data_IF_894372977580
#
_entry.id   IF_894372977580
#
_cell.length_a   1.000
_cell.length_b   1.000
_cell.length_c   1.000
_cell.angle_alpha   90.00
_cell.angle_beta   90.00
_cell.angle_gamma   90.00
#
_symmetry.space_group_name_H-M   'P 1'
#
loop_
_entity.id
_entity.type
_entity.pdbx_description
1 polymer ?
#
# COMPACT_ATOMS: atom_id res chain seq x y z
N UNK A 1 -21.00 -16.49 3.77
CA UNK A 1 -20.55 -15.97 2.25
C UNK A 1 -21.20 -14.06 2.31
N UNK A 2 -19.66 -13.49 2.28
CA UNK A 2 -19.67 -12.54 2.58
C UNK A 2 -19.44 -11.46 1.30
N UNK A 3 -20.42 -10.16 0.72
CA UNK A 3 -19.09 -9.92 -0.36
C UNK A 3 -18.80 -8.17 0.26
N UNK A 4 -17.51 -8.58 -0.19
CA UNK A 4 -16.55 -7.58 0.19
C UNK A 4 -16.39 -6.39 -1.44
N UNK A 5 -16.84 -5.26 -1.54
CA UNK A 5 -16.49 -3.77 -2.16
C UNK A 5 -15.88 -2.90 -2.01
N UNK A 6 -14.73 -2.96 -3.07
CA UNK A 6 -13.60 -1.88 -2.96
C UNK A 6 -14.49 -0.73 -4.34
N UNK A 7 -14.52 0.22 -3.62
CA UNK A 7 -14.27 1.61 -4.65
C UNK A 7 -13.34 2.66 -5.10
N UNK A 8 -13.20 2.53 -6.31
CA UNK A 8 -11.09 2.74 -6.67
C UNK A 8 -12.12 4.09 -7.52
N UNK A 9 -12.64 4.87 -6.44
CA UNK A 9 -12.90 6.67 -7.20
C UNK A 9 -12.00 7.75 -7.52
N UNK A 10 -12.17 7.67 -8.87
CA UNK A 10 -11.26 8.84 -9.10
C UNK A 10 -11.32 10.07 -8.23
N UNK A 11 -10.50 10.86 -7.06
CA UNK A 11 -10.71 11.82 -6.25
C UNK A 11 -10.72 12.92 -6.99
N UNK A 12 -11.20 13.67 -7.21
CA UNK A 12 -11.35 15.11 -7.81
C UNK A 12 -10.98 16.89 -6.00
N UNK A 13 -10.77 15.82 -4.90
CA UNK A 13 -10.47 16.64 -3.87
C UNK A 13 -8.75 16.94 -3.96
N UNK A 14 -8.32 18.25 -3.95
CA UNK A 14 -7.02 18.96 -3.31
C UNK A 14 -6.40 18.32 -2.50
N UNK A 15 -5.23 17.58 -2.97
CA UNK A 15 -4.85 16.76 -1.39
C UNK A 15 -4.20 17.65 -0.95
N UNK A 16 -4.56 17.73 0.29
CA UNK A 16 -3.93 18.50 0.98
C UNK A 16 -2.93 18.10 1.50
N UNK A 17 -1.38 18.74 0.54
CA UNK A 17 -0.41 18.25 0.73
C UNK A 17 0.07 18.58 2.06
N UNK A 18 0.63 17.66 3.08
CA UNK A 18 1.33 17.16 4.49
C UNK A 18 2.51 18.46 4.02
N UNK A 19 2.73 19.88 4.67
CA UNK A 19 4.01 20.12 4.83
C UNK A 19 4.91 19.79 4.86
N UNK A 20 5.63 19.17 4.18
CA UNK A 20 7.12 18.68 4.29
C UNK A 20 8.03 19.61 4.57
N UNK A 21 7.73 20.17 6.00
CA UNK A 21 8.91 21.22 6.16
C UNK A 21 10.21 20.43 6.13
N UNK A 22 10.88 21.46 5.05
CA UNK A 22 12.01 21.11 4.62
C UNK A 22 12.87 21.87 5.62
N UNK A 23 13.41 20.42 6.41
CA UNK A 23 14.53 20.46 7.46
C UNK A 23 15.73 21.01 7.23
N UNK A 24 16.26 22.65 7.72
CA UNK A 24 17.14 23.91 7.49
C UNK A 24 18.66 22.71 7.62
N UNK A 25 19.25 21.99 6.15
CA UNK A 25 20.75 21.55 6.31
C UNK A 25 20.10 20.21 5.41
N UNK A 26 19.27 19.46 4.76
CA UNK A 26 19.64 18.52 4.05
C UNK A 26 20.35 19.32 2.43
N UNK A 27 21.66 19.17 2.26
CA UNK A 27 22.04 19.53 1.32
C UNK A 27 20.42 19.47 0.11
N UNK A 28 20.44 20.67 -0.39
CA UNK A 28 19.21 20.78 -2.01
C UNK A 28 19.57 18.90 -2.45
N UNK A 29 18.88 18.01 -2.32
CA UNK A 29 18.91 16.50 -3.03
C UNK A 29 18.53 17.30 -4.13
N UNK A 30 19.82 17.44 -5.16
CA UNK A 30 19.88 18.25 -6.47
C UNK A 30 19.04 17.13 -7.17
N UNK A 31 17.91 17.46 -7.30
CA UNK A 31 16.93 16.48 -8.24
C UNK A 31 17.55 15.77 -9.17
N UNK A 32 18.07 14.37 -8.73
CA UNK A 32 18.89 13.58 -9.74
C UNK A 32 17.97 13.89 -11.19
N UNK A 33 18.55 13.83 -12.23
CA UNK A 33 17.93 14.76 -13.55
C UNK A 33 16.85 13.81 -14.09
N UNK A 34 15.49 14.47 -14.19
CA UNK A 34 14.34 14.06 -14.10
C UNK A 34 14.11 13.07 -15.77
N UNK A 35 14.78 13.17 -16.39
CA UNK A 35 15.20 12.73 -17.24
C UNK A 35 15.52 10.88 -17.22
N UNK A 36 16.45 11.12 -16.28
CA UNK A 36 17.63 9.92 -16.00
C UNK A 36 17.28 8.78 -14.87
N UNK A 37 16.57 9.13 -14.29
CA UNK A 37 15.66 8.10 -12.77
C UNK A 37 14.71 7.49 -13.43
N UNK A 38 15.01 5.58 -13.65
CA UNK A 38 13.64 5.02 -13.42
C UNK A 38 13.67 5.11 -12.17
N UNK A 39 12.34 4.81 -12.02
CA UNK A 39 11.68 4.37 -11.19
C UNK A 39 12.49 3.35 -10.12
N UNK A 40 12.70 3.40 -8.57
CA UNK A 40 13.30 2.33 -7.89
C UNK A 40 11.67 1.36 -7.84
N UNK A 41 12.33 -0.13 -7.96
CA UNK A 41 11.85 -0.93 -8.39
C UNK A 41 10.52 -1.18 -6.87
N UNK A 42 10.54 -0.67 -5.62
CA UNK A 42 10.16 -0.37 -4.69
C UNK A 42 8.74 0.29 -5.51
N UNK A 43 8.95 1.22 -5.99
CA UNK A 43 7.80 2.35 -6.24
C UNK A 43 7.04 1.58 -7.51
N UNK A 44 7.15 0.91 -7.74
CA UNK A 44 6.45 0.11 -8.90
C UNK A 44 5.11 -0.63 -8.58
N UNK A 45 4.21 -0.41 -9.29
CA UNK A 45 3.53 -1.67 -9.21
C UNK A 45 3.20 -2.85 -9.01
N UNK A 46 4.06 -3.55 -9.79
CA UNK A 46 4.34 -4.89 -9.59
C UNK A 46 4.93 -4.90 -8.60
N UNK A 47 6.03 -4.43 -7.57
CA UNK A 47 6.66 -4.60 -6.32
C UNK A 47 5.51 -4.49 -5.58
N UNK A 48 4.18 -3.16 -5.19
CA UNK A 48 3.41 -3.27 -4.61
C UNK A 48 2.12 -4.28 -4.74
N UNK A 49 2.58 -4.40 -5.85
CA UNK A 49 1.86 -6.20 -5.93
C UNK A 49 1.94 -7.30 -5.35
N UNK A 50 3.57 -7.65 -5.11
CA UNK A 50 4.17 -8.65 -4.75
C UNK A 50 3.93 -8.38 -3.39
N UNK A 51 4.48 -7.42 -2.76
CA UNK A 51 4.62 -6.54 -1.54
C UNK A 51 3.03 -7.54 -0.51
N UNK A 52 1.57 -6.69 -1.60
CA UNK A 52 0.57 -7.31 -0.84
C UNK A 52 0.29 -8.55 -0.71
N UNK A 53 0.55 -9.60 -2.28
CA UNK A 53 0.25 -10.83 -2.23
C UNK A 53 1.12 -11.81 -1.07
N UNK A 54 2.56 -10.94 -1.04
CA UNK A 54 3.34 -11.47 0.23
C UNK A 54 2.48 -11.28 1.97
N UNK A 55 2.18 -9.98 1.83
CA UNK A 55 1.00 -9.81 3.08
C UNK A 55 0.39 -10.50 3.35
N UNK A 56 -0.49 -11.06 2.35
CA UNK A 56 -1.62 -11.89 2.10
C UNK A 56 -1.13 -13.30 2.88
N UNK A 57 -0.18 -13.95 2.43
CA UNK A 57 0.13 -15.21 2.51
C UNK A 57 1.17 -15.22 4.06
N UNK A 58 1.71 -14.22 4.43
CA UNK A 58 2.74 -13.93 6.00
C UNK A 58 1.81 -14.10 7.31
N UNK A 59 0.23 -13.11 6.58
CA UNK A 59 -0.53 -12.97 7.80
C UNK A 59 -1.83 -14.27 7.73
N UNK A 60 -2.06 -14.83 6.52
CA UNK A 60 -3.08 -15.87 6.23
C UNK A 60 -4.31 -14.99 6.48
N UNK A 61 -4.14 -13.48 5.93
CA UNK A 61 -5.80 -12.51 6.04
C UNK A 61 -6.11 -12.48 4.57
N UNK A 62 -7.55 -11.89 4.19
CA UNK A 62 -7.51 -11.17 3.26
C UNK A 62 -7.16 -9.44 2.86
N UNK A 63 -6.20 -9.34 1.84
CA UNK A 63 -5.76 -8.23 1.78
C UNK A 63 -6.54 -8.06 0.49
N UNK A 64 -6.85 -6.00 1.15
CA UNK A 64 -7.56 -5.64 0.28
C UNK A 64 -6.85 -4.00 -0.39
N UNK A 65 -6.08 -3.59 -1.48
CA UNK A 65 -5.16 -3.36 -2.26
C UNK A 65 -6.05 -1.82 -2.40
N UNK A 66 -6.86 -0.91 -2.09
CA UNK A 66 -7.30 0.28 -2.97
C UNK A 66 -6.06 1.44 -3.44
N UNK A 67 -6.48 1.59 -4.59
CA UNK A 67 -6.10 2.89 -5.17
C UNK A 67 -6.18 4.05 -5.93
N UNK A 68 -5.80 4.77 -5.49
CA UNK A 68 -7.08 5.96 -6.24
C UNK A 68 -6.00 5.97 -7.90
N UNK A 69 -7.34 6.65 -8.78
CA UNK A 69 -6.77 6.22 -9.98
C UNK A 69 -7.03 8.66 -10.30
N UNK A 70 -5.81 8.70 -11.20
CA UNK A 70 -5.74 10.07 -11.60
C UNK A 70 -5.97 10.13 -13.34
N UNK A 71 -7.09 10.99 -13.57
CA UNK A 71 -7.18 10.84 -14.95
C UNK A 71 -7.05 12.10 -15.30
N UNK A 72 -6.69 12.56 -17.20
CA UNK A 72 -6.43 13.29 -17.64
C UNK A 72 -6.21 14.75 -17.31
N UNK A 73 -7.44 14.94 -16.82
CA UNK A 73 -7.89 16.28 -16.04
C UNK A 73 -7.64 16.88 -14.81
N UNK A 74 -7.13 15.80 -14.20
CA UNK A 74 -6.64 16.39 -13.05
C UNK A 74 -4.74 16.18 -12.90
N UNK A 75 -4.75 15.58 -14.40
CA UNK A 75 -2.94 16.14 -14.12
C UNK A 75 -2.45 17.09 -14.56
N UNK A 76 -3.58 17.85 -14.96
CA UNK A 76 -3.19 19.46 -15.47
C UNK A 76 -3.37 20.56 -14.15
N UNK A 77 -4.31 19.49 -13.03
CA UNK A 77 -4.26 20.36 -11.52
C UNK A 77 -2.86 20.41 -10.66
N UNK A 78 -2.24 19.80 -11.30
CA UNK A 78 -0.45 19.51 -10.66
C UNK A 78 0.55 20.33 -10.23
N UNK A 79 0.70 20.49 -8.85
CA UNK A 79 1.83 21.19 -8.38
C UNK A 79 3.02 21.43 -9.03
N UNK A 80 3.54 22.77 -9.05
CA UNK A 80 4.45 22.99 -9.98
C UNK A 80 5.31 22.52 -9.70
N UNK A 81 6.15 21.65 -9.03
CA UNK A 81 7.41 21.21 -8.63
C UNK A 81 7.12 19.87 -8.35
N UNK A 82 6.23 19.49 -8.52
CA UNK A 82 6.37 17.73 -8.55
C UNK A 82 6.75 17.39 -9.99
N UNK A 83 7.91 16.57 -10.35
CA UNK A 83 8.31 15.94 -11.67
C UNK A 83 7.45 15.21 -11.57
N UNK A 84 5.79 14.97 -12.60
CA UNK A 84 5.00 14.20 -12.65
C UNK A 84 4.88 13.12 -14.31
N UNK A 85 6.26 12.51 -14.14
CA UNK A 85 6.36 11.41 -15.18
C UNK A 85 4.51 10.96 -15.62
N UNK A 86 3.96 10.86 -16.86
CA UNK A 86 2.91 10.69 -17.38
C UNK A 86 2.63 9.36 -16.63
N UNK A 87 3.60 8.44 -16.81
CA UNK A 87 3.19 6.57 -16.18
C UNK A 87 3.04 6.47 -14.66
N UNK A 88 3.57 7.96 -14.17
CA UNK A 88 3.82 7.38 -12.68
C UNK A 88 3.05 7.19 -11.78
N UNK A 89 1.57 7.45 -12.29
CA UNK A 89 0.89 7.06 -11.12
C UNK A 89 -0.46 6.38 -11.61
N UNK A 90 -0.08 5.48 -11.91
CA UNK A 90 -0.59 4.08 -12.33
C UNK A 90 -0.72 3.29 -11.54
N UNK A 91 -1.55 3.10 -10.31
CA UNK A 91 -1.62 1.67 -9.47
C UNK A 91 -2.79 1.03 -9.75
N UNK A 92 -2.63 -0.33 -8.71
CA UNK A 92 -3.52 -1.11 -8.97
C UNK A 92 -4.32 -1.14 -7.62
N UNK A 93 -5.29 -1.90 -8.23
CA UNK A 93 -6.34 -2.08 -6.76
C UNK A 93 -6.53 -3.80 -7.48
N UNK A 94 -7.18 -4.41 -6.19
CA UNK A 94 -6.93 -6.29 -6.32
C UNK A 94 -7.41 -6.53 -4.79
N UNK A 95 -8.02 -7.79 -5.11
CA UNK A 95 -8.73 -8.15 -3.38
C UNK A 95 -7.81 -9.59 -3.59
N UNK A 96 -6.97 -9.83 -2.47
CA UNK A 96 -6.20 -11.37 -2.23
C UNK A 96 -6.89 -12.07 -1.30
N UNK A 97 -7.04 -13.50 -1.46
CA UNK A 97 -7.33 -13.86 -0.32
C UNK A 97 -6.21 -14.48 0.63
N UNK A 98 -6.87 -15.59 1.66
CA UNK A 98 -5.58 -15.76 2.54
C UNK A 98 -4.93 -16.88 1.82
N UNK A 99 -4.86 -17.22 0.80
CA UNK A 99 -4.21 -18.61 0.36
C UNK A 99 -3.59 -17.89 -1.11
N UNK A 100 -3.18 -16.38 -0.94
CA UNK A 100 -2.29 -15.52 -1.69
C UNK A 100 -3.22 -15.14 -2.88
N UNK A 101 -4.33 -16.05 -3.36
CA UNK A 101 -4.90 -15.94 -4.71
C UNK A 101 -5.73 -14.76 -5.16
N UNK A 102 -5.69 -14.43 -6.10
CA UNK A 102 -6.58 -12.69 -6.15
C UNK A 102 -7.83 -13.51 -6.89
N UNK A 103 -8.35 -12.91 -6.14
CA UNK A 103 -10.12 -13.30 -6.02
C UNK A 103 -10.89 -12.32 -7.00
N UNK A 104 -10.36 -11.40 -7.63
CA UNK A 104 -11.27 -10.83 -8.28
C UNK A 104 -9.82 -10.39 -9.45
N UNK A 105 -10.73 -10.44 -11.10
CA UNK A 105 -9.58 -9.98 -11.96
C UNK A 105 -8.76 -8.13 -12.03
N UNK A 106 -7.77 -8.51 -12.23
CA UNK A 106 -7.18 -6.88 -11.82
C UNK A 106 -7.60 -6.26 -13.13
N UNK A 107 -7.84 -5.00 -12.61
CA UNK A 107 -8.33 -3.86 -13.21
C UNK A 107 -6.98 -3.18 -13.60
N UNK A 108 -7.02 -2.77 -15.18
CA UNK A 108 -6.36 -1.54 -15.78
C UNK A 108 -6.45 0.23 -15.02
N UNK A 109 -4.99 0.04 -14.96
CA UNK A 109 -4.76 1.62 -14.07
C UNK A 109 -5.61 2.67 -14.25
N UNK A 110 -5.85 3.29 -15.55
CA UNK A 110 -6.83 3.74 -16.28
C UNK A 110 -8.30 3.85 -16.13
N UNK A 111 -8.80 3.03 -15.38
CA UNK A 111 -10.42 2.81 -15.33
C UNK A 111 -11.21 2.88 -14.07
N UNK A 112 -11.90 3.66 -13.68
CA UNK A 112 -12.60 3.07 -12.38
C UNK A 112 -13.58 2.66 -12.49
N UNK A 113 -13.35 1.57 -11.21
CA UNK A 113 -13.85 -0.08 -10.80
C UNK A 113 -14.53 0.26 -9.77
N UNK A 114 -15.34 -0.95 -9.61
CA UNK A 114 -16.15 -1.20 -8.30
C UNK A 114 -14.97 -2.55 -8.16
N UNK A 115 -14.48 -2.78 -7.36
CA UNK A 115 -13.89 -4.59 -7.55
C UNK A 115 -15.04 -4.90 -6.24
N UNK A 116 -15.34 -6.58 -6.71
CA UNK A 116 -16.15 -7.08 -6.05
C UNK A 116 -16.10 -8.46 -5.96
N UNK A 117 -15.86 -9.22 -4.57
CA UNK A 117 -15.62 -10.63 -4.33
C UNK A 117 -16.25 -11.30 -3.17
N UNK A 118 -16.94 -12.41 -3.30
CA UNK A 118 -17.67 -13.41 -2.55
C UNK A 118 -16.59 -13.64 -1.83
N UNK A 119 -16.54 -13.49 -0.25
CA UNK A 119 -15.62 -14.39 0.79
C UNK A 119 -16.04 -15.25 1.96
N UNK A 120 -15.26 -16.24 2.21
CA UNK A 120 -16.04 -17.04 3.19
C UNK A 120 -14.77 -17.16 4.52
N UNK A 121 -14.84 -16.32 5.52
CA UNK A 121 -14.24 -16.02 6.83
C UNK A 121 -13.38 -17.38 7.21
N UNK A 122 -14.31 -18.58 6.74
CA UNK A 122 -13.50 -19.94 7.43
C UNK A 122 -12.57 -20.56 6.75
N UNK A 123 -12.11 -19.46 5.32
CA UNK A 123 -11.50 -19.61 4.50
C UNK A 123 -9.54 -19.38 5.17
N UNK A 124 -9.67 -18.49 6.53
CA UNK A 124 -8.98 -18.16 7.13
C UNK A 124 -8.04 -19.65 7.88
N UNK A 125 -9.12 -20.53 8.63
CA UNK A 125 -9.05 -21.55 9.05
C UNK A 125 -8.26 -22.29 8.63
N UNK A 126 -8.50 -22.54 7.42
CA UNK A 126 -7.58 -23.65 6.70
C UNK A 126 -6.19 -23.19 5.97
N UNK A 127 -6.40 -21.48 5.69
CA UNK A 127 -4.76 -21.50 5.21
C UNK A 127 -4.04 -21.37 6.68
N UNK A 128 -4.36 -21.29 7.46
CA UNK A 128 -3.78 -21.27 8.87
C UNK A 128 -3.23 -22.95 9.25
N UNK A 129 -4.02 -23.16 9.00
CA UNK A 129 -3.82 -25.05 9.17
C UNK A 129 -2.69 -25.21 8.85
N UNK A 130 -1.69 -25.07 7.79
CA UNK A 130 -0.46 -25.26 7.41
C UNK A 130 0.45 -24.12 7.47
N UNK A 131 0.21 -22.80 7.61
CA UNK A 131 1.93 -22.20 8.29
C UNK A 131 1.32 -20.47 8.94
N UNK A 132 1.04 -21.21 10.25
CA UNK A 132 0.64 -20.04 11.41
C UNK A 132 1.57 -19.67 11.83
N UNK A 133 2.20 -18.31 11.32
CA UNK A 133 3.01 -17.59 11.91
C UNK A 133 3.02 -17.09 13.20
N UNK A 134 1.86 -17.32 13.95
CA UNK A 134 1.66 -17.15 15.66
C UNK A 134 1.89 -18.27 16.25
N UNK A 135 1.59 -19.70 15.85
CA UNK A 135 1.00 -20.61 16.42
C UNK A 135 2.18 -21.49 16.29
N UNK A 136 2.19 -22.67 14.77
CA UNK A 136 3.09 -23.60 15.03
C UNK A 136 4.55 -22.98 14.76
N UNK A 137 4.60 -22.35 13.75
CA UNK A 137 5.69 -20.91 13.76
C UNK A 137 6.70 -20.02 14.71
N UNK A 138 5.94 -19.79 15.73
CA UNK A 138 6.08 -19.11 16.89
C UNK A 138 6.96 -19.78 17.77
N UNK A 139 8.04 -19.08 17.49
CA UNK A 139 9.62 -19.52 18.31
C UNK A 139 9.38 -18.61 19.75
N UNK A 140 8.45 -18.72 20.68
CA UNK A 140 8.11 -17.75 21.77
C UNK A 140 9.82 -17.33 23.20
N UNK A 141 9.95 -18.62 22.79
CA UNK A 141 11.68 -19.48 23.36
C UNK A 141 12.16 -18.11 23.00
N UNK A 142 12.46 -18.03 21.95
CA UNK A 142 13.52 -17.02 20.96
C UNK A 142 13.35 -15.43 20.62
N UNK A 143 12.11 -15.46 20.00
CA UNK A 143 11.36 -14.51 20.07
C UNK A 143 10.29 -13.78 20.77
N UNK A 144 10.47 -12.66 21.80
CA UNK A 144 9.33 -12.15 22.00
C UNK A 144 9.01 -10.74 21.44
N UNK A 145 8.42 -10.46 20.68
CA UNK A 145 7.97 -8.44 20.87
C UNK A 145 7.21 -7.92 21.54
N UNK A 146 8.09 -7.08 22.66
CA UNK A 146 6.84 -6.04 23.16
C UNK A 146 6.57 -5.11 22.83
N UNK A 147 5.06 -4.65 22.43
CA UNK A 147 4.57 -3.19 22.08
C UNK A 147 4.32 -2.04 23.65
N UNK A 148 5.21 -1.07 23.11
CA UNK A 148 4.42 -0.06 24.09
C UNK A 148 3.37 0.38 23.59
N UNK A 149 2.49 0.60 24.35
CA UNK A 149 1.25 0.78 24.02
C UNK A 149 0.75 2.79 24.30
N UNK A 150 2.03 3.23 24.41
CA UNK A 150 2.03 4.59 24.58
C UNK A 150 2.45 5.54 23.88
N UNK A 151 2.56 6.58 23.37
CA UNK A 151 3.30 7.19 22.00
C UNK A 151 4.59 7.94 22.87
N UNK A 152 5.43 7.46 22.31
CA UNK A 152 7.12 8.00 22.77
C UNK A 152 6.84 9.59 21.96
N UNK A 153 7.72 10.18 23.07
CA UNK A 153 7.49 11.57 22.93
C UNK A 153 9.26 11.93 21.89
N UNK A 154 9.11 12.59 20.47
CA UNK A 154 10.66 12.65 20.05
C UNK A 154 11.77 13.73 20.44
N UNK A 155 10.82 14.74 21.49
CA UNK A 155 11.52 15.61 21.82
C UNK A 155 11.39 15.71 23.47
N UNK A 156 11.70 15.65 24.56
CA UNK A 156 11.64 15.53 25.84
C UNK A 156 11.78 16.95 26.37
N UNK A 157 11.44 17.66 26.93
CA UNK A 157 12.32 19.16 27.44
C UNK A 157 12.96 18.35 28.86
N UNK A 158 13.69 19.21 29.01
CA UNK A 158 13.94 18.87 30.83
C UNK A 158 13.54 19.88 31.04
N UNK A 159 13.20 20.06 32.58
CA UNK A 159 12.77 20.54 33.52
C UNK A 159 13.91 21.53 34.69
#
# INVERSE_FOLDING_TARGET
>A
MLTVSLDCAATTRTANACRSTSSPGRPNSACLDPEKQPWLYHETGQASYRASQFMATEGQTFVLVASQIITEGNLEKKLPWQPCHEDAWRWFSIIFGPDRKALCEPVSDDVEAILTASIHPSDINYAKTFIDTVWDYARPDLFSLLVLPEAAKHVTLMK
#
